data_IF_441637423179
#
_entry.id   IF_441637423179
#
_cell.length_a   1.000
_cell.length_b   1.000
_cell.length_c   1.000
_cell.angle_alpha   90.00
_cell.angle_beta   90.00
_cell.angle_gamma   90.00
#
_symmetry.space_group_name_H-M   'P 1'
#
loop_
_entity.id
_entity.type
_entity.pdbx_description
1 polymer ?
#
# COMPACT_ATOMS: atom_id res chain seq x y z
N UNK A 1 -31.82 -17.30 -7.68
CA UNK A 1 -30.24 -17.97 -7.11
C UNK A 1 -29.28 -18.37 -7.97
N UNK A 2 -28.41 -17.64 -8.25
CA UNK A 2 -27.23 -17.54 -9.02
C UNK A 2 -26.98 -18.87 -8.82
N UNK A 3 -26.81 -19.77 -9.90
CA UNK A 3 -25.69 -21.02 -10.02
C UNK A 3 -24.24 -20.92 -9.65
N UNK A 4 -23.72 -21.96 -8.70
CA UNK A 4 -22.54 -21.53 -8.73
C UNK A 4 -21.88 -23.40 -8.66
N UNK A 5 -21.45 -23.08 -10.07
CA UNK A 5 -20.69 -24.48 -10.58
C UNK A 5 -19.06 -24.65 -9.93
N UNK A 6 -18.71 -23.57 -9.71
CA UNK A 6 -17.05 -23.92 -9.85
C UNK A 6 -16.88 -24.21 -8.24
N UNK A 7 -15.82 -24.83 -8.50
CA UNK A 7 -15.36 -25.74 -6.53
C UNK A 7 -14.06 -25.22 -6.13
N UNK A 8 -13.70 -24.50 -5.32
CA UNK A 8 -12.43 -24.48 -5.06
C UNK A 8 -11.50 -25.29 -3.62
N UNK A 9 -10.71 -26.29 -4.29
CA UNK A 9 -9.97 -27.22 -3.46
C UNK A 9 -8.47 -26.54 -3.02
N UNK A 10 -8.66 -26.20 -1.39
CA UNK A 10 -7.36 -25.89 -0.80
C UNK A 10 -7.47 -26.98 0.04
N UNK A 11 -5.73 -27.53 0.03
CA UNK A 11 -5.44 -28.40 1.14
C UNK A 11 -4.89 -27.23 2.08
N UNK A 12 -4.89 -27.71 3.40
CA UNK A 12 -4.26 -26.94 4.48
C UNK A 12 -3.87 -27.85 5.49
N UNK A 13 -2.24 -27.34 6.13
CA UNK A 13 -2.13 -27.51 7.58
C UNK A 13 -3.43 -27.91 8.86
N UNK A 14 -2.95 -29.18 9.91
CA UNK A 14 -3.85 -28.72 10.43
C UNK A 14 -4.22 -27.86 11.52
N UNK A 15 -3.08 -27.03 11.73
CA UNK A 15 -3.31 -25.72 12.36
C UNK A 15 -4.50 -24.96 11.83
N UNK A 16 -4.21 -24.44 10.28
CA UNK A 16 -4.57 -24.15 9.12
C UNK A 16 -5.93 -24.11 9.33
N UNK A 17 -5.89 -25.56 9.72
CA UNK A 17 -7.70 -25.81 9.41
C UNK A 17 -8.67 -25.65 10.77
N UNK A 18 -7.83 -25.80 11.84
CA UNK A 18 -8.49 -25.53 13.01
C UNK A 18 -8.60 -24.03 13.25
N UNK A 19 -7.66 -23.18 12.49
CA UNK A 19 -7.87 -21.62 13.17
C UNK A 19 -9.01 -21.16 12.03
N UNK A 20 -9.19 -21.99 10.78
CA UNK A 20 -10.13 -21.48 10.04
C UNK A 20 -11.53 -22.05 10.48
N UNK A 21 -11.44 -23.11 11.37
CA UNK A 21 -12.41 -23.84 12.24
C UNK A 21 -13.36 -22.56 13.07
N UNK A 22 -11.94 -22.12 13.55
CA UNK A 22 -12.81 -21.86 15.10
C UNK A 22 -12.94 -20.40 14.48
N UNK A 23 -12.58 -20.01 13.92
CA UNK A 23 -12.46 -18.25 13.43
C UNK A 23 -14.29 -18.40 12.14
N UNK A 24 -14.88 -19.54 12.03
CA UNK A 24 -16.00 -19.95 11.69
C UNK A 24 -17.15 -19.68 12.79
N UNK A 25 -16.44 -20.51 13.90
CA UNK A 25 -17.36 -20.60 14.90
C UNK A 25 -17.75 -19.42 15.46
N UNK A 26 -16.68 -18.87 15.89
CA UNK A 26 -16.64 -17.31 16.67
C UNK A 26 -17.88 -15.91 15.89
N UNK A 27 -17.58 -16.63 14.12
CA UNK A 27 -18.48 -15.37 13.19
C UNK A 27 -19.77 -15.91 13.17
N UNK A 28 -20.32 -17.64 14.04
CA UNK A 28 -21.61 -18.05 13.80
C UNK A 28 -22.06 -18.36 12.30
N UNK A 29 -20.99 -18.50 11.69
CA UNK A 29 -21.01 -19.18 10.34
C UNK A 29 -20.28 -20.59 10.23
N UNK A 30 -20.94 -20.95 8.76
CA UNK A 30 -19.89 -22.33 8.18
C UNK A 30 -19.01 -21.81 7.43
N UNK A 31 -17.59 -22.35 7.72
CA UNK A 31 -16.54 -22.00 6.83
C UNK A 31 -16.11 -21.62 5.67
N UNK A 32 -17.03 -22.01 4.50
CA UNK A 32 -17.77 -22.49 3.59
C UNK A 32 -18.19 -20.73 3.37
N UNK A 33 -19.25 -19.92 4.20
CA UNK A 33 -19.77 -18.85 4.36
C UNK A 33 -18.66 -17.62 4.48
N UNK A 34 -17.85 -17.99 5.78
CA UNK A 34 -16.62 -17.27 6.18
C UNK A 34 -15.91 -16.69 4.40
N UNK A 35 -15.48 -17.93 3.93
CA UNK A 35 -14.85 -17.86 2.99
C UNK A 35 -15.19 -16.94 1.82
N UNK A 36 -17.01 -17.43 1.32
CA UNK A 36 -17.42 -16.66 0.48
C UNK A 36 -17.55 -14.84 1.10
N UNK A 37 -17.35 -14.84 2.51
CA UNK A 37 -18.40 -13.49 2.49
C UNK A 37 -17.11 -12.32 2.78
N UNK A 38 -15.79 -13.25 3.26
CA UNK A 38 -14.26 -12.50 2.87
C UNK A 38 -13.77 -12.60 1.10
N UNK A 39 -14.73 -13.31 0.58
CA UNK A 39 -14.59 -13.07 -0.94
C UNK A 39 -14.67 -12.15 -1.85
N UNK A 40 -13.74 -10.75 -1.97
CA UNK A 40 -13.58 -9.87 -2.40
C UNK A 40 -13.60 -8.24 -1.48
N UNK A 41 -13.50 -9.14 0.13
CA UNK A 41 -13.46 -8.14 1.14
C UNK A 41 -11.90 -8.18 1.36
N UNK A 42 -10.97 -9.10 1.38
CA UNK A 42 -9.87 -9.39 1.31
C UNK A 42 -9.07 -9.23 0.73
N UNK A 43 -8.25 -6.62 0.59
CA UNK A 43 -7.35 -6.54 -0.25
C UNK A 43 -6.03 -7.63 0.14
N UNK A 44 -5.89 -8.12 -0.94
CA UNK A 44 -4.60 -8.82 -0.78
C UNK A 44 -3.36 -7.59 -1.39
N UNK A 45 -3.13 -7.26 -0.34
CA UNK A 45 -1.81 -6.21 -0.18
C UNK A 45 -0.97 -6.59 -1.52
N UNK A 46 -0.78 -6.08 -2.42
CA UNK A 46 0.73 -6.49 -3.25
C UNK A 46 1.89 -5.78 -3.15
N UNK A 47 2.65 -6.32 -1.86
CA UNK A 47 3.94 -5.83 -1.06
C UNK A 47 5.29 -6.01 -2.55
N UNK A 48 4.71 -6.00 -3.25
CA UNK A 48 5.95 -6.22 -4.31
C UNK A 48 5.91 -4.36 -4.61
N UNK A 49 4.71 -4.33 -5.38
CA UNK A 49 3.71 -2.98 -5.95
C UNK A 49 4.23 -1.85 -4.42
N UNK A 50 3.93 -2.36 -3.68
CA UNK A 50 4.39 -1.37 -2.35
C UNK A 50 5.44 -1.26 -2.07
N UNK A 51 6.93 -2.18 -2.64
CA UNK A 51 7.86 -1.62 -2.07
C UNK A 51 8.68 -0.98 -3.41
N UNK A 52 8.45 -0.66 -4.32
CA UNK A 52 8.60 -0.24 -5.65
C UNK A 52 8.29 1.28 -5.68
N UNK A 53 7.10 1.85 -4.74
CA UNK A 53 6.52 2.82 -4.57
C UNK A 53 7.41 3.50 -3.83
N UNK A 54 7.78 2.56 -2.59
CA UNK A 54 8.66 3.56 -1.38
C UNK A 54 10.17 3.54 -1.92
N UNK A 55 10.34 2.91 -2.55
CA UNK A 55 11.57 2.95 -3.39
C UNK A 55 11.75 4.27 -4.08
N UNK A 56 11.10 4.45 -4.86
CA UNK A 56 10.59 5.48 -5.64
C UNK A 56 10.51 6.79 -4.71
N UNK A 57 9.37 6.65 -3.93
CA UNK A 57 9.60 8.09 -2.75
C UNK A 57 11.00 8.30 -2.37
N UNK A 58 11.76 7.24 -2.05
CA UNK A 58 12.74 7.70 -1.52
C UNK A 58 13.90 8.27 -2.11
N UNK A 59 13.87 7.57 -3.55
CA UNK A 59 14.98 8.33 -4.60
C UNK A 59 14.26 10.73 -4.60
N UNK A 60 13.22 10.37 -4.66
CA UNK A 60 12.46 11.23 -5.13
C UNK A 60 13.22 12.40 -3.63
N UNK A 61 12.84 11.82 -2.30
CA UNK A 61 13.58 12.45 -1.02
C UNK A 61 15.01 12.68 -0.99
N UNK A 62 16.03 11.97 -1.84
CA UNK A 62 17.15 11.52 -1.86
C UNK A 62 17.66 13.17 -3.06
N UNK A 63 17.16 13.16 -3.78
CA UNK A 63 17.16 14.67 -4.66
C UNK A 63 16.75 15.99 -4.30
N UNK A 64 15.33 15.78 -3.13
CA UNK A 64 15.16 16.50 -2.85
C UNK A 64 16.39 17.22 -1.73
N UNK A 65 16.71 16.66 -1.02
CA UNK A 65 18.26 16.73 -0.14
C UNK A 65 19.11 17.19 -0.31
N UNK A 66 19.45 17.12 -2.06
CA UNK A 66 20.22 17.20 -2.33
C UNK A 66 20.44 18.30 -2.76
N UNK A 67 18.94 19.10 -3.40
CA UNK A 67 18.76 20.33 -3.86
C UNK A 67 18.83 21.42 -2.53
N UNK A 68 18.09 21.26 -1.57
CA UNK A 68 18.40 21.55 -0.28
C UNK A 68 19.54 21.91 0.25
N UNK A 69 21.08 20.89 -0.03
CA UNK A 69 21.97 21.39 0.52
C UNK A 69 22.30 22.35 -0.62
N UNK A 70 22.35 21.87 -1.79
CA UNK A 70 22.65 22.91 -2.74
C UNK A 70 22.24 24.12 -2.75
N UNK A 71 21.20 24.89 -2.64
CA UNK A 71 20.87 26.04 -2.19
C UNK A 71 21.27 26.11 -1.28
N UNK A 72 21.46 25.68 -0.04
CA UNK A 72 22.07 26.26 1.19
C UNK A 72 23.22 26.55 1.27
N UNK A 73 24.32 26.03 0.16
CA UNK A 73 25.52 25.90 0.06
C UNK A 73 25.65 27.44 -0.64
N UNK A 74 25.44 27.50 -1.63
CA UNK A 74 25.18 28.42 -2.89
C UNK A 74 23.88 29.84 -2.87
N UNK A 75 23.97 30.09 -1.53
CA UNK A 75 23.13 31.35 -1.23
C UNK A 75 22.69 32.42 -2.04
N UNK A 76 24.09 32.71 -3.01
CA UNK A 76 24.26 34.15 -3.88
C UNK A 76 23.66 33.60 -5.32
N UNK A 77 23.84 32.38 -5.66
CA UNK A 77 23.42 31.98 -7.23
C UNK A 77 22.25 31.44 -7.33
N UNK A 78 21.29 31.06 -6.62
CA UNK A 78 19.97 31.10 -6.82
C UNK A 78 19.13 31.67 -5.60
N UNK A 79 17.71 31.77 -6.32
CA UNK A 79 16.89 32.63 -5.31
C UNK A 79 16.05 31.21 -4.45
N UNK A 80 17.31 30.98 -3.27
CA UNK A 80 16.58 29.92 -2.56
C UNK A 80 14.71 30.27 -1.91
N UNK A 81 14.15 31.49 -2.03
CA UNK A 81 12.72 31.81 -2.06
C UNK A 81 11.90 30.77 -3.20
N UNK A 82 12.89 30.90 -4.96
CA UNK A 82 11.79 30.34 -5.70
C UNK A 82 12.27 28.75 -6.07
N UNK A 83 13.45 28.18 -5.15
CA UNK A 83 13.49 26.51 -5.44
C UNK A 83 12.72 26.14 -3.99
N UNK A 84 12.45 26.82 -3.17
CA UNK A 84 11.45 26.52 -2.13
C UNK A 84 10.13 26.66 -2.26
N UNK A 85 9.70 27.36 -3.39
CA UNK A 85 8.30 27.99 -3.91
C UNK A 85 8.01 26.49 -4.54
N UNK A 86 8.91 26.13 -5.41
CA UNK A 86 8.87 25.02 -6.21
C UNK A 86 8.83 23.62 -6.00
N UNK A 87 9.82 23.11 -4.63
CA UNK A 87 9.43 22.50 -4.03
C UNK A 87 8.38 22.33 -3.07
N UNK A 88 7.39 22.86 -2.37
CA UNK A 88 6.50 23.29 -2.04
C UNK A 88 5.09 22.65 -2.88
N UNK A 89 5.38 23.50 -4.33
CA UNK A 89 4.23 23.35 -4.96
C UNK A 89 4.43 21.59 -5.51
N UNK A 90 5.68 20.78 -5.44
CA UNK A 90 5.78 19.26 -6.01
C UNK A 90 5.57 18.82 -4.89
N UNK A 91 5.71 19.05 -3.43
CA UNK A 91 5.05 18.56 -2.49
C UNK A 91 3.74 17.98 -2.55
N UNK A 92 2.50 19.71 -2.86
CA UNK A 92 1.77 19.52 -2.61
C UNK A 92 0.97 18.78 -3.86
N UNK A 93 1.10 18.63 -5.12
CA UNK A 93 0.96 17.69 -6.06
C UNK A 93 1.18 16.00 -5.73
N UNK A 94 2.35 16.01 -4.79
CA UNK A 94 3.02 14.35 -4.19
C UNK A 94 1.42 13.65 -3.38
N UNK A 95 0.97 15.03 -2.46
CA UNK A 95 0.24 14.81 -1.45
C UNK A 95 -1.44 14.27 -2.15
N UNK A 96 -1.25 14.92 -3.19
CA UNK A 96 -2.64 15.06 -4.02
C UNK A 96 -3.04 13.43 -4.77
N UNK A 97 -1.82 13.09 -4.99
CA UNK A 97 -1.46 11.89 -6.24
C UNK A 97 -2.01 10.75 -4.87
N UNK A 98 -1.74 10.74 -3.74
CA UNK A 98 -1.41 9.75 -2.44
C UNK A 98 -3.05 10.37 -1.79
N UNK A 99 -3.67 10.04 -2.01
CA UNK A 99 -5.34 10.32 -1.33
C UNK A 99 -6.05 9.64 -2.75
#
# INVERSE_FOLDING_TARGET
MEKRDNMLRVRFSDAEFEALKQLAEDAGCTMSELVRDHLGRVSVRNKDVDRERIAMLNRINANLNMIARWVNTHKSAASSVEVVAHLMDIGRHIRELSQ
#
